data_IF_860037674047
#
_entry.id   IF_860037674047
#
_cell.length_a   1.000
_cell.length_b   1.000
_cell.length_c   1.000
_cell.angle_alpha   90.00
_cell.angle_beta   90.00
_cell.angle_gamma   90.00
#
_symmetry.space_group_name_H-M   'P 1'
#
loop_
_entity.id
_entity.type
_entity.pdbx_description
1 polymer ?
#
# COMPACT_ATOMS: atom_id res chain seq x y z
N UNK A 1 -14.67 3.43 13.87
CA UNK A 1 -13.85 2.26 14.21
C UNK A 1 -13.72 2.79 15.77
N UNK A 2 -12.50 3.45 16.04
CA UNK A 2 -12.16 3.74 17.63
C UNK A 2 -13.34 4.00 18.30
N UNK A 3 -13.96 4.60 18.40
CA UNK A 3 -15.29 4.87 19.60
C UNK A 3 -16.04 3.46 19.45
N UNK A 4 -16.21 3.01 18.83
CA UNK A 4 -16.66 1.30 18.95
C UNK A 4 -16.06 0.31 19.82
N UNK A 5 -14.84 0.79 19.41
CA UNK A 5 -13.52 0.04 20.27
C UNK A 5 -13.79 0.69 21.98
N UNK A 6 -13.56 1.92 22.12
CA UNK A 6 -13.93 2.36 22.99
C UNK A 6 -14.69 2.55 23.90
N UNK A 7 -16.06 2.01 23.32
CA UNK A 7 -17.15 2.01 24.26
C UNK A 7 -17.12 0.03 24.63
N UNK A 8 -16.66 -0.27 23.66
CA UNK A 8 -16.54 -2.07 24.02
C UNK A 8 -17.81 -2.25 23.42
N UNK A 9 -18.47 -1.83 22.60
CA UNK A 9 -19.20 -2.08 21.25
C UNK A 9 -19.12 -2.98 20.22
N UNK A 10 -17.45 -2.94 20.12
CA UNK A 10 -17.10 -4.22 19.25
C UNK A 10 -15.11 -4.71 19.57
N UNK A 11 -15.10 -5.56 19.70
CA UNK A 11 -13.72 -5.85 20.13
C UNK A 11 -12.60 -5.54 18.87
N UNK A 12 -11.54 -6.15 18.74
CA UNK A 12 -10.29 -5.94 18.07
C UNK A 12 -10.74 -7.45 17.48
N UNK A 13 -11.00 -8.42 17.87
CA UNK A 13 -11.22 -9.95 17.32
C UNK A 13 -12.48 -10.08 16.92
N UNK A 14 -13.63 -8.95 17.09
CA UNK A 14 -15.04 -9.03 16.45
C UNK A 14 -14.47 -8.01 15.41
N UNK A 15 -13.84 -7.33 15.22
CA UNK A 15 -13.91 -6.14 14.40
C UNK A 15 -12.63 -7.12 13.12
N UNK A 16 -12.03 -8.06 13.28
CA UNK A 16 -11.19 -8.83 12.70
C UNK A 16 -12.08 -9.68 11.96
N UNK A 17 -13.19 -10.28 12.80
CA UNK A 17 -13.38 -11.25 11.69
C UNK A 17 -14.82 -10.88 10.89
N UNK A 18 -15.28 -9.43 11.20
CA UNK A 18 -16.15 -9.12 10.04
C UNK A 18 -15.16 -8.75 9.26
N UNK A 19 -13.91 -7.92 9.09
CA UNK A 19 -13.18 -8.12 7.83
C UNK A 19 -13.03 -9.22 6.97
N UNK A 20 -12.70 -10.27 7.60
CA UNK A 20 -12.80 -11.96 7.26
C UNK A 20 -13.73 -12.28 6.32
N UNK A 21 -14.83 -12.11 6.71
CA UNK A 21 -16.62 -12.35 6.81
C UNK A 21 -16.59 -11.60 5.46
N UNK A 22 -16.13 -10.36 5.10
CA UNK A 22 -16.46 -9.56 3.90
C UNK A 22 -15.07 -10.15 2.74
N UNK A 23 -13.99 -10.53 3.53
CA UNK A 23 -13.22 -10.81 2.45
C UNK A 23 -13.34 -12.30 1.39
N UNK A 24 -13.71 -13.78 2.84
CA UNK A 24 -14.50 -14.48 1.97
C UNK A 24 -15.81 -14.41 1.14
N UNK A 25 -16.11 -13.29 1.30
CA UNK A 25 -18.01 -13.14 0.52
C UNK A 25 -17.52 -12.57 -0.69
N UNK A 26 -16.47 -11.42 -0.81
CA UNK A 26 -16.39 -10.87 -1.95
C UNK A 26 -14.78 -11.11 -2.80
N UNK A 27 -13.85 -11.52 -1.82
CA UNK A 27 -12.51 -11.35 -2.29
C UNK A 27 -12.15 -12.82 -3.41
N UNK A 28 -12.27 -13.67 -2.03
CA UNK A 28 -12.03 -15.37 -2.36
C UNK A 28 -13.45 -15.95 -3.14
N UNK A 29 -14.70 -15.45 -3.10
CA UNK A 29 -15.73 -16.02 -3.38
C UNK A 29 -16.65 -15.12 -3.88
N UNK A 30 -17.73 -15.15 -4.67
CA UNK A 30 -18.84 -14.01 -4.85
C UNK A 30 -18.40 -13.25 -6.65
N UNK A 31 -17.76 -11.97 -6.11
CA UNK A 31 -17.19 -10.94 -7.48
C UNK A 31 -15.65 -11.18 -7.42
N UNK A 32 -15.12 -12.32 -6.92
CA UNK A 32 -13.67 -12.92 -7.01
C UNK A 32 -12.70 -11.60 -7.20
N UNK A 33 -12.55 -10.81 -6.18
CA UNK A 33 -11.72 -9.63 -6.41
C UNK A 33 -10.33 -9.71 -5.95
N UNK A 34 -9.21 -11.03 -5.93
CA UNK A 34 -8.52 -11.29 -5.39
C UNK A 34 -7.47 -10.20 -4.93
N UNK A 35 -7.87 -9.63 -4.03
CA UNK A 35 -7.04 -8.22 -3.44
C UNK A 35 -6.40 -8.84 -2.32
N UNK A 36 -6.41 -9.98 -1.39
CA UNK A 36 -6.00 -10.16 -0.21
C UNK A 36 -5.80 -12.25 -0.57
N UNK A 37 -4.82 -12.79 -1.44
CA UNK A 37 -4.27 -13.90 -1.43
C UNK A 37 -4.01 -14.51 0.22
N UNK A 38 -3.16 -13.89 0.65
CA UNK A 38 -2.63 -14.26 1.95
C UNK A 38 -3.17 -13.75 3.10
N UNK A 39 -4.21 -14.74 3.72
CA UNK A 39 -4.35 -14.02 5.59
C UNK A 39 -3.37 -14.19 6.08
N UNK A 40 -2.97 -13.34 7.34
CA UNK A 40 -1.75 -13.74 8.33
C UNK A 40 -2.70 -14.74 9.65
N UNK A 41 -1.78 -15.72 9.47
CA UNK A 41 -2.18 -17.34 10.20
C UNK A 41 -2.44 -16.59 11.71
N UNK A 42 -1.60 -15.47 11.87
CA UNK A 42 -1.61 -15.09 13.66
C UNK A 42 -2.60 -14.14 13.83
N UNK A 43 -3.93 -13.82 12.55
CA UNK A 43 -4.35 -12.37 12.77
C UNK A 43 -5.50 -12.42 14.39
N UNK A 44 -5.77 -13.78 14.29
CA UNK A 44 -6.70 -13.85 16.19
C UNK A 44 -6.01 -13.56 16.87
N UNK A 45 -4.54 -14.39 16.99
CA UNK A 45 -3.87 -14.19 18.46
C UNK A 45 -3.00 -12.65 18.87
N UNK A 46 -3.37 -12.32 17.47
CA UNK A 46 -2.60 -10.41 17.69
C UNK A 46 -3.77 -9.83 17.93
N UNK A 47 -4.94 -9.94 17.63
CA UNK A 47 -6.23 -8.99 18.01
C UNK A 47 -6.82 -9.59 19.19
N UNK A 48 -6.51 -10.83 19.45
CA UNK A 48 -6.75 -11.12 21.10
C UNK A 48 -5.92 -10.46 22.08
N UNK A 49 -4.79 -9.97 21.51
CA UNK A 49 -3.82 -9.51 22.51
C UNK A 49 -3.82 -8.24 22.62
N UNK A 50 -3.87 -7.52 21.40
CA UNK A 50 -4.82 -6.11 21.69
C UNK A 50 -6.06 -5.87 22.33
N UNK A 51 -7.40 -6.92 22.59
CA UNK A 51 -8.27 -6.88 23.42
C UNK A 51 -7.84 -6.95 24.87
N UNK A 52 -7.37 -7.84 25.32
CA UNK A 52 -6.61 -7.65 26.64
C UNK A 52 -5.75 -6.43 26.70
N UNK A 53 -4.57 -5.80 26.13
CA UNK A 53 -3.74 -4.71 26.60
C UNK A 53 -5.82 -3.48 26.68
N UNK A 54 -6.33 -3.22 25.35
CA UNK A 54 -7.44 -2.70 26.01
C UNK A 54 -8.20 -3.07 26.98
N UNK A 55 -8.51 -4.33 27.60
CA UNK A 55 -8.81 -4.01 29.05
C UNK A 55 -8.59 -4.17 29.88
N UNK A 56 -7.37 -4.05 29.93
CA UNK A 56 -6.27 -3.66 31.09
C UNK A 56 -5.71 -2.00 30.91
N UNK A 57 -6.25 -0.98 29.85
CA UNK A 57 -6.20 -0.36 29.62
C UNK A 57 -4.74 0.74 29.40
N UNK A 58 -4.09 -0.72 28.86
CA UNK A 58 -2.35 -0.15 28.06
C UNK A 58 -2.86 -0.34 26.93
N UNK A 59 -3.11 0.62 26.36
CA UNK A 59 -3.42 0.62 24.61
C UNK A 59 -1.75 0.98 24.63
N UNK A 60 -1.17 0.95 23.36
CA UNK A 60 0.45 0.82 22.77
C UNK A 60 -0.28 2.21 21.93
N UNK A 61 -1.46 2.57 21.18
CA UNK A 61 -1.31 3.94 20.34
C UNK A 61 -2.97 4.51 20.22
N UNK A 62 -3.37 5.63 19.50
CA UNK A 62 -4.36 5.96 18.99
C UNK A 62 -4.98 4.44 18.18
N UNK A 63 -4.15 4.04 17.43
CA UNK A 63 -4.93 2.67 16.38
C UNK A 63 -4.54 1.44 17.03
N UNK A 64 -4.13 1.26 18.17
CA UNK A 64 -3.84 -0.12 18.67
C UNK A 64 -5.51 -0.30 18.52
N UNK A 65 -5.42 -2.00 18.20
CA UNK A 65 -6.50 -2.89 17.87
C UNK A 65 -7.22 -2.58 15.79
N UNK A 66 -6.43 -1.98 15.10
CA UNK A 66 -6.89 -1.31 14.16
C UNK A 66 -6.30 -1.88 12.92
N UNK A 67 -7.13 -2.74 12.11
CA UNK A 67 -7.05 -4.16 11.23
C UNK A 67 -6.37 -3.07 9.91
N UNK A 68 -5.08 -3.93 9.10
CA UNK A 68 -5.03 -2.88 8.25
C UNK A 68 -4.37 -4.23 6.91
N UNK A 69 -4.12 -4.17 5.85
CA UNK A 69 -3.19 -4.97 4.38
C UNK A 69 -2.26 -4.41 4.21
N UNK A 70 -1.04 -5.56 4.05
CA UNK A 70 0.19 -5.06 3.53
C UNK A 70 0.00 -5.37 2.26
N UNK A 71 1.10 -4.91 1.40
CA UNK A 71 1.52 -5.27 -0.14
C UNK A 71 2.49 -6.33 0.36
N UNK A 72 2.07 -7.02 -0.65
CA UNK A 72 2.65 -8.60 -0.90
C UNK A 72 4.93 -7.75 -0.88
N UNK A 73 5.43 -7.29 -1.34
CA UNK A 73 6.62 -6.49 -1.19
C UNK A 73 6.71 -6.66 -0.25
N UNK A 74 5.87 -6.36 1.05
CA UNK A 74 6.75 -6.14 2.18
C UNK A 74 7.34 -7.24 3.01
N UNK A 75 8.24 -7.19 4.02
CA UNK A 75 8.72 -8.27 4.80
C UNK A 75 7.54 -8.02 5.85
N UNK A 76 6.98 -9.71 6.05
CA UNK A 76 6.53 -9.47 7.58
C UNK A 76 6.73 -11.42 7.94
N UNK A 77 7.33 -11.22 9.61
CA UNK A 77 7.79 -12.63 9.90
C UNK A 77 6.81 -13.33 9.99
N UNK A 78 6.71 -14.61 9.77
CA UNK A 78 5.87 -15.86 9.71
C UNK A 78 4.80 -15.80 8.55
N UNK A 79 5.13 -14.73 6.95
CA UNK A 79 4.82 -15.10 6.37
C UNK A 79 5.55 -14.80 4.91
N UNK A 80 5.16 -15.41 3.80
CA UNK A 80 6.29 -15.11 2.69
C UNK A 80 6.37 -13.42 2.24
N UNK A 81 7.49 -13.82 1.46
CA UNK A 81 7.83 -11.82 0.43
C UNK A 81 7.63 -12.86 -0.82
N UNK A 82 6.99 -13.01 -2.01
CA UNK A 82 6.90 -13.31 -2.91
C UNK A 82 7.32 -12.07 -3.88
N UNK A 83 6.86 -11.00 -3.34
CA UNK A 83 6.78 -9.85 -3.99
C UNK A 83 5.62 -10.17 -5.40
N UNK A 84 4.90 -11.15 -5.41
CA UNK A 84 3.82 -11.30 -6.58
C UNK A 84 4.49 -12.29 -7.51
N UNK A 85 5.90 -12.91 -7.61
CA UNK A 85 6.49 -13.54 -8.49
C UNK A 85 6.64 -14.93 -7.66
N UNK A 86 6.57 -16.07 -8.95
CA UNK A 86 6.98 -17.39 -8.93
C UNK A 86 7.99 -18.28 -7.96
N UNK A 87 8.77 -17.64 -8.38
CA UNK A 87 10.46 -17.45 -7.87
C UNK A 87 10.16 -17.17 -6.59
N UNK A 88 9.87 -16.47 -6.06
CA UNK A 88 9.53 -16.10 -4.56
C UNK A 88 8.72 -16.65 -3.95
N UNK A 89 8.12 -17.82 -4.57
CA UNK A 89 6.30 -17.88 -3.66
C UNK A 89 6.64 -18.59 -2.06
N UNK A 90 7.53 -19.11 -1.60
CA UNK A 90 7.68 -19.42 -0.43
C UNK A 90 8.84 -18.91 0.56
N UNK A 91 9.27 -17.47 -0.27
CA UNK A 91 10.62 -17.22 0.24
C UNK A 91 10.26 -16.66 1.61
N UNK A 92 10.98 -17.01 2.76
CA UNK A 92 10.45 -16.48 3.87
C UNK A 92 11.43 -15.36 4.68
N UNK A 93 10.93 -14.11 4.80
CA UNK A 93 11.95 -13.04 5.53
C UNK A 93 12.49 -13.29 6.65
N UNK A 94 13.52 -12.90 6.83
CA UNK A 94 13.94 -13.46 8.28
C UNK A 94 13.96 -11.81 9.43
N UNK A 95 12.88 -11.14 9.34
CA UNK A 95 12.75 -9.50 10.29
C UNK A 95 11.50 -9.05 9.24
N UNK A 96 10.66 -8.20 10.42
CA UNK A 96 10.01 -7.60 9.58
C UNK A 96 10.60 -6.17 8.86
N UNK A 97 9.91 -5.64 7.86
CA UNK A 97 9.65 -4.18 7.25
C UNK A 97 9.42 -3.58 8.49
N UNK A 98 10.39 -1.81 8.29
CA UNK A 98 10.34 -0.93 8.96
C UNK A 98 8.78 -0.88 9.77
N UNK A 99 8.57 -0.22 7.79
CA UNK A 99 6.26 0.17 8.46
C UNK A 99 5.71 -1.27 9.05
N UNK A 100 5.68 -2.35 8.88
CA UNK A 100 5.37 -3.36 9.67
C UNK A 100 5.59 -3.33 10.87
N UNK A 101 6.71 -3.25 11.77
CA UNK A 101 7.42 -3.04 12.36
C UNK A 101 6.52 -1.99 13.42
N UNK A 102 6.62 -0.84 12.97
CA UNK A 102 5.76 0.53 13.68
C UNK A 102 4.63 0.15 13.70
N UNK A 103 3.88 -0.35 12.87
CA UNK A 103 2.15 -0.24 13.07
C UNK A 103 2.01 -1.76 13.98
N UNK A 104 2.95 -2.45 13.99
CA UNK A 104 3.00 -3.86 15.38
C UNK A 104 2.96 -3.18 16.44
N UNK A 105 4.29 -2.42 16.41
CA UNK A 105 4.54 -2.09 18.13
C UNK A 105 3.15 -0.87 18.51
N UNK A 106 2.87 -0.34 17.45
CA UNK A 106 1.46 0.91 17.43
C UNK A 106 0.19 -0.42 17.31
N UNK A 107 0.03 -1.52 17.78
CA UNK A 107 -0.88 -2.51 17.84
C UNK A 107 -1.77 -2.50 17.00
N UNK A 108 -1.47 -2.14 15.87
CA UNK A 108 -2.53 -2.31 14.69
C UNK A 108 -2.32 -3.99 14.44
N UNK A 109 -3.32 -4.61 13.49
CA UNK A 109 -3.63 -5.53 13.35
C UNK A 109 -3.31 -6.08 11.91
N UNK A 110 -2.51 -7.38 11.83
CA UNK A 110 -2.63 -7.56 10.52
C UNK A 110 -3.50 -8.36 9.71
N UNK A 111 -3.97 -8.25 8.52
CA UNK A 111 -5.37 -9.23 8.15
C UNK A 111 -4.84 -9.51 7.34
N UNK A 112 -3.93 -9.48 6.11
CA UNK A 112 -3.07 -10.37 5.24
C UNK A 112 -2.48 -9.20 4.43
N UNK A 113 -1.63 -10.43 3.02
CA UNK A 113 -1.00 -9.93 2.29
C UNK A 113 -1.66 -9.74 1.12
N UNK A 114 -1.64 -8.22 0.22
CA UNK A 114 -2.18 -7.80 -1.32
C UNK A 114 -1.65 -8.10 -2.22
N UNK A 115 -2.55 -8.60 -3.03
CA UNK A 115 -2.35 -8.57 -4.56
C UNK A 115 -1.03 -7.97 -5.38
N UNK A 116 -0.54 -8.08 -5.81
CA UNK A 116 0.66 -7.00 -7.40
C UNK A 116 1.08 -8.34 -8.42
N UNK A 117 1.88 -7.80 -9.38
CA UNK A 117 2.20 -8.12 -10.39
C UNK A 117 4.14 -8.87 -9.96
N UNK A 118 4.63 -9.30 -10.62
CA UNK A 118 6.33 -10.14 -10.36
C UNK A 118 6.76 -9.05 -9.97
N UNK A 119 7.57 -9.01 -9.05
CA UNK A 119 8.65 -7.79 -8.70
C UNK A 119 8.30 -6.90 -8.71
N UNK A 120 6.57 -5.90 -8.40
CA UNK A 120 6.27 -4.82 -8.70
C UNK A 120 6.46 -4.01 -9.83
N UNK A 121 7.30 -5.03 -11.29
CA UNK A 121 7.27 -4.81 -12.18
C UNK A 121 6.16 -4.81 -13.66
N UNK A 122 5.58 -3.55 -13.38
CA UNK A 122 4.37 -3.81 -14.15
C UNK A 122 3.18 -2.93 -13.08
N UNK A 123 1.90 -3.39 -13.73
CA UNK A 123 0.53 -3.42 -13.28
C UNK A 123 -0.70 -4.41 -12.80
N UNK A 124 -1.15 -4.57 -13.78
CA UNK A 124 -2.48 -5.62 -14.29
C UNK A 124 -1.68 -7.02 -14.36
N UNK A 125 -0.38 -7.08 -14.92
CA UNK A 125 0.56 -8.87 -15.11
C UNK A 125 0.07 -9.60 -14.11
N UNK A 126 -0.68 -10.91 -14.14
CA UNK A 126 -0.96 -11.70 -12.99
C UNK A 126 0.61 -12.25 -12.66
N UNK A 127 0.54 -12.20 -10.99
CA UNK A 127 1.58 -12.97 -10.45
C UNK A 127 1.80 -14.11 -10.19
N UNK A 128 2.09 -14.84 -9.11
CA UNK A 128 1.95 -15.79 -8.50
C UNK A 128 0.18 -15.98 -7.99
N UNK A 129 0.05 -14.90 -7.65
CA UNK A 129 -1.60 -15.08 -6.78
C UNK A 129 -2.92 -14.35 -7.86
N UNK A 130 -2.30 -14.40 -8.87
CA UNK A 130 -3.31 -13.72 -10.23
C UNK A 130 -2.89 -12.38 -10.20
N UNK A 131 -4.18 -11.53 -10.40
CA UNK A 131 -4.46 -10.02 -10.08
C UNK A 131 -5.47 -9.50 -9.40
N UNK A 132 -5.66 -8.80 -9.19
CA UNK A 132 -6.38 -7.83 -8.63
C UNK A 132 -7.29 -7.51 -9.48
N UNK A 133 -9.45 -7.45 -8.93
CA UNK A 133 -10.27 -7.05 -10.04
C UNK A 133 -10.79 -5.94 -9.03
N UNK A 134 -11.50 -5.06 -10.23
CA UNK A 134 -11.81 -3.94 -9.96
C UNK A 134 -13.26 -3.61 -9.33
N UNK A 135 -13.63 -3.32 -7.54
CA UNK A 135 -14.57 -3.38 -6.88
C UNK A 135 -15.42 -2.58 -7.57
N UNK A 136 -15.64 -1.21 -8.26
CA UNK A 136 -16.35 -0.40 -9.11
C UNK A 136 -17.05 -0.97 -10.11
N UNK A 137 -16.19 -1.60 -11.50
CA UNK A 137 -16.63 -2.05 -12.88
C UNK A 137 -15.66 -3.06 -13.18
N UNK A 138 -16.27 -3.83 -13.51
CA UNK A 138 -15.44 -5.92 -13.56
C UNK A 138 -15.00 -5.67 -15.22
N UNK A 139 -15.48 -4.97 -15.80
CA UNK A 139 -15.03 -4.29 -17.31
C UNK A 139 -13.97 -3.28 -17.10
N UNK A 140 -13.18 -3.15 -16.15
CA UNK A 140 -12.72 -1.85 -15.94
C UNK A 140 -11.22 -2.49 -15.17
N UNK A 141 -10.02 -2.05 -15.10
CA UNK A 141 -8.88 -2.45 -14.28
C UNK A 141 -9.22 -1.84 -13.24
N UNK A 142 -8.56 -2.16 -11.72
CA UNK A 142 -8.51 -1.15 -10.61
C UNK A 142 -7.41 -0.63 -10.85
N UNK A 143 -6.47 -0.79 -11.71
CA UNK A 143 -5.05 -0.03 -11.75
C UNK A 143 -5.33 0.16 -13.23
N UNK A 144 -3.92 0.98 -13.88
CA UNK A 144 -3.31 1.28 -15.24
C UNK A 144 -2.68 -0.27 -15.06
N UNK A 145 -2.56 -0.46 -16.68
CA UNK A 145 -1.48 -2.01 -16.79
C UNK A 145 -0.16 -2.04 -16.61
N UNK A 146 0.10 -0.93 -17.18
CA UNK A 146 1.98 -0.89 -17.45
C UNK A 146 2.96 -0.30 -15.83
N UNK A 147 2.42 0.03 -14.79
CA UNK A 147 3.04 0.75 -14.04
C UNK A 147 2.17 0.76 -12.26
N UNK A 148 1.40 0.17 -12.08
CA UNK A 148 0.65 -0.03 -11.12
C UNK A 148 0.20 -1.50 -10.39
N UNK A 149 1.59 -1.14 -9.36
CA UNK A 149 1.58 -2.67 -8.61
C UNK A 149 1.04 -2.94 -7.29
N UNK A 150 0.50 -1.90 -6.84
CA UNK A 150 -0.20 -2.30 -5.80
C UNK A 150 -2.31 -2.03 -5.96
N UNK A 151 -2.67 -3.09 -6.65
CA UNK A 151 -3.41 -3.05 -7.20
C UNK A 151 -4.23 -3.83 -6.20
N UNK A 152 -3.73 -5.07 -5.63
CA UNK A 152 -4.43 -5.39 -3.91
C UNK A 152 -5.13 -4.17 -3.50
N UNK A 153 -3.65 -3.77 -2.40
CA UNK A 153 -3.93 -3.05 -1.43
C UNK A 153 -5.22 -1.87 -1.90
N UNK A 154 -5.17 -1.32 -3.08
CA UNK A 154 -6.15 -0.63 -3.27
C UNK A 154 -7.29 -1.00 -3.26
N UNK A 155 -7.63 -2.21 -4.11
CA UNK A 155 -9.12 -2.71 -4.01
C UNK A 155 -9.51 -3.63 -2.71
N UNK A 156 -8.43 -3.66 -1.75
CA UNK A 156 -9.05 -3.92 -0.42
C UNK A 156 -9.65 -2.58 0.55
N UNK A 157 -9.06 -2.29 0.39
CA UNK A 157 -9.10 -0.67 1.33
C UNK A 157 -10.58 0.20 0.84
N UNK A 158 -10.57 -0.14 -0.87
CA UNK A 158 -12.12 0.69 -1.13
C UNK A 158 -13.32 -0.10 -0.69
N UNK A 159 -12.89 -1.72 -0.76
CA UNK A 159 -13.88 -2.61 -0.28
C UNK A 159 -14.07 -2.75 1.10
N UNK A 160 -13.14 -1.74 1.78
CA UNK A 160 -13.29 -2.18 3.45
C UNK A 160 -13.04 -3.91 3.72
N UNK A 161 -11.83 -4.38 3.28
CA UNK A 161 -11.55 -5.62 3.28
C UNK A 161 -10.38 -5.09 4.77
N UNK A 162 -10.32 -3.86 5.33
CA UNK A 162 -9.66 -3.40 6.39
C UNK A 162 -9.27 -1.92 6.76
N UNK A 163 -9.31 -1.50 7.52
CA UNK A 163 -9.37 -0.03 7.57
C UNK A 163 -8.94 1.26 6.46
N UNK A 164 -7.42 0.44 6.68
CA UNK A 164 -6.58 0.85 5.41
C UNK A 164 -5.10 0.03 5.15
N UNK A 165 -4.77 0.44 3.97
CA UNK A 165 -3.84 -0.68 3.05
C UNK A 165 -2.58 -0.07 3.19
N UNK A 166 -1.74 -0.54 3.37
CA UNK A 166 -0.20 -0.24 2.73
C UNK A 166 0.46 -0.66 1.61
N UNK A 167 0.86 0.29 0.40
CA UNK A 167 1.47 0.13 -0.78
C UNK A 167 2.81 0.91 -1.05
N UNK A 168 3.18 0.44 -1.83
CA UNK A 168 4.19 1.57 -2.96
C UNK A 168 4.69 1.01 -3.82
N UNK A 169 5.37 2.87 -4.64
CA UNK A 169 5.00 3.11 -5.50
C UNK A 169 6.39 3.69 -6.20
N UNK A 170 6.90 2.61 -7.18
CA UNK A 170 8.08 3.74 -8.04
C UNK A 170 7.92 4.71 -8.95
N UNK A 171 6.98 4.92 -10.31
CA UNK A 171 6.14 5.43 -10.95
C UNK A 171 5.21 6.18 -10.19
N UNK A 172 3.91 5.22 -10.72
CA UNK A 172 2.47 5.69 -10.27
C UNK A 172 1.76 4.70 -9.95
N UNK A 173 2.58 3.47 -8.91
CA UNK A 173 1.80 2.16 -8.22
C UNK A 173 1.15 2.62 -7.20
N UNK A 174 1.58 3.42 -6.42
CA UNK A 174 0.44 4.04 -5.31
C UNK A 174 -1.06 4.62 -5.91
N UNK A 175 -0.54 5.54 -6.70
CA UNK A 175 -1.65 7.08 -7.11
C UNK A 175 -2.73 6.50 -8.18
N UNK A 176 -1.97 5.59 -9.32
CA UNK A 176 -3.21 5.03 -9.84
C UNK A 176 -4.00 4.46 -9.68
N UNK A 177 -3.47 3.03 -8.88
CA UNK A 177 -4.65 2.34 -8.01
C UNK A 177 -5.24 2.89 -7.18
N UNK A 178 -5.14 4.10 -6.67
CA UNK A 178 -6.05 4.57 -5.56
C UNK A 178 -7.04 5.69 -6.14
N UNK A 179 -6.36 6.19 -7.59
CA UNK A 179 -7.48 7.24 -8.78
C UNK A 179 -8.75 6.06 -9.24
N UNK A 180 -8.26 4.84 -9.39
CA UNK A 180 -8.97 4.27 -9.95
C UNK A 180 -10.28 3.42 -8.93
N UNK A 181 -9.82 3.18 -7.50
CA UNK A 181 -10.48 2.70 -6.46
C UNK A 181 -10.73 4.25 -5.40
N UNK A 182 -10.76 5.43 -5.99
CA UNK A 182 -11.43 6.04 -5.31
C UNK A 182 -11.02 6.73 -3.54
N UNK A 183 -10.14 6.01 -3.66
CA UNK A 183 -8.77 6.56 -2.79
C UNK A 183 -8.10 7.91 -2.65
N UNK A 184 -7.29 7.78 -1.38
CA UNK A 184 -6.66 9.01 -1.03
C UNK A 184 -5.26 7.84 -0.86
N UNK A 185 -4.09 8.57 -1.27
CA UNK A 185 -2.81 8.41 -1.41
C UNK A 185 -1.48 9.34 -1.09
N UNK A 186 -0.65 8.98 0.00
CA UNK A 186 0.00 9.73 -0.09
C UNK A 186 1.77 9.15 0.01
N UNK A 187 2.44 9.72 -1.59
CA UNK A 187 3.59 8.99 -2.05
C UNK A 187 4.56 10.28 -1.06
N UNK A 188 5.40 9.87 -0.12
CA UNK A 188 6.15 11.01 0.41
C UNK A 188 7.51 11.35 -0.08
N UNK A 189 7.84 12.49 -0.07
CA UNK A 189 9.03 12.83 -0.57
C UNK A 189 10.36 11.89 -0.33
N UNK A 190 11.49 11.93 -1.46
CA UNK A 190 12.65 10.87 -0.46
C UNK A 190 12.95 11.00 0.69
N UNK A 191 13.01 10.22 1.17
CA UNK A 191 13.59 9.76 2.96
C UNK A 191 12.74 11.03 3.48
N UNK A 192 11.33 10.94 3.27
CA UNK A 192 10.74 12.17 4.33
C UNK A 192 11.16 11.99 5.56
N UNK A 193 12.10 12.95 6.05
CA UNK A 193 12.59 13.16 7.51
C UNK A 193 11.49 14.12 8.14
N UNK A 194 10.51 13.85 8.80
CA UNK A 194 10.10 14.97 9.58
C UNK A 194 10.38 14.88 11.33
N UNK A 195 10.21 15.16 11.83
CA UNK A 195 10.33 15.46 13.32
C UNK A 195 10.08 14.89 14.00
N UNK A 196 9.15 14.02 13.82
CA UNK A 196 9.06 12.58 13.90
C UNK A 196 9.71 11.48 13.27
N UNK A 197 10.65 11.54 12.31
CA UNK A 197 11.77 10.10 11.88
C UNK A 197 11.12 10.38 10.41
N UNK A 198 11.24 9.57 9.82
CA UNK A 198 10.91 8.59 8.67
C UNK A 198 10.06 7.61 8.22
N UNK A 199 9.75 7.68 6.76
CA UNK A 199 8.90 6.68 6.20
C UNK A 199 9.69 5.70 5.74
N UNK A 200 10.25 4.85 6.28
CA UNK A 200 11.79 3.89 5.68
C UNK A 200 10.70 3.03 4.79
N UNK A 201 12.16 2.71 3.50
CA UNK A 201 11.63 1.80 2.26
C UNK A 201 12.02 0.18 2.93
N UNK A 202 13.20 0.55 3.89
CA UNK A 202 13.59 -1.18 4.97
C UNK A 202 13.03 -2.11 4.67
N UNK A 203 13.05 -3.40 4.08
CA UNK A 203 12.06 -4.26 4.03
C UNK A 203 11.42 -4.35 2.82
N UNK A 204 11.35 -3.98 2.64
CA UNK A 204 10.70 -3.23 0.72
C UNK A 204 11.49 -4.01 -0.21
N UNK A 205 10.77 -4.82 -1.42
CA UNK A 205 11.02 -5.29 -2.37
C UNK A 205 11.52 -4.11 -3.16
N UNK A 206 12.79 -4.09 -3.61
CA UNK A 206 12.92 -2.73 -4.14
C UNK A 206 13.04 -3.07 -5.69
N UNK A 207 12.24 -1.84 -6.39
CA UNK A 207 12.68 -2.52 -8.11
C UNK A 207 13.52 -1.30 -8.64
N UNK A 208 13.18 0.33 -8.44
CA UNK A 208 14.01 1.54 -8.54
C UNK A 208 14.36 2.13 -7.34
N UNK A 209 15.46 1.53 -6.83
CA UNK A 209 15.45 1.93 -5.45
C UNK A 209 16.12 3.16 -5.07
N UNK A 210 16.12 4.44 -6.35
CA UNK A 210 16.03 6.00 -6.15
C UNK A 210 14.59 6.58 -6.20
N UNK A 211 13.59 5.42 -6.82
CA UNK A 211 12.14 5.76 -6.43
C UNK A 211 11.33 5.20 -5.33
N UNK A 212 11.95 3.97 -5.19
CA UNK A 212 10.91 3.54 -4.26
C UNK A 212 10.99 4.02 -3.40
N UNK A 213 9.15 4.22 -2.83
CA UNK A 213 8.31 4.65 -1.64
C UNK A 213 7.43 4.04 -0.83
N UNK A 214 7.34 3.64 -0.10
CA UNK A 214 6.01 3.20 1.12
C UNK A 214 5.04 4.26 0.68
N UNK A 215 3.83 4.06 0.90
CA UNK A 215 2.90 4.95 0.77
C UNK A 215 1.50 4.36 1.70
N UNK A 216 0.64 5.10 2.50
CA UNK A 216 -0.62 4.39 2.71
C UNK A 216 -1.59 5.33 2.02
N UNK A 217 -2.82 3.97 1.59
CA UNK A 217 -4.01 3.92 1.04
C UNK A 217 -5.36 4.04 2.36
N UNK A 218 -6.12 5.04 2.05
CA UNK A 218 -6.81 5.20 2.97
C UNK A 218 -7.99 5.72 2.25
N UNK A 219 -9.46 5.67 2.92
CA UNK A 219 -11.00 6.60 2.23
C UNK A 219 -10.47 7.87 2.47
N UNK A 220 -10.07 8.08 3.78
CA UNK A 220 -10.23 9.61 4.06
C UNK A 220 -8.40 10.31 4.38
N UNK A 221 -8.48 11.46 4.41
CA UNK A 221 -7.28 11.88 4.68
C UNK A 221 -7.14 12.26 5.78
N UNK A 222 -8.21 11.91 7.31
CA UNK A 222 -8.32 11.57 8.70
C UNK A 222 -7.51 10.50 8.88
N UNK A 223 -7.65 9.41 8.33
CA UNK A 223 -7.41 8.21 7.97
C UNK A 223 -5.97 8.32 7.84
N UNK A 224 -5.87 9.01 6.60
CA UNK A 224 -4.05 9.17 6.23
C UNK A 224 -3.07 9.60 7.20
N UNK A 225 -3.62 10.66 8.11
CA UNK A 225 -3.06 11.23 9.23
C UNK A 225 -2.87 10.84 10.21
N UNK A 226 -3.77 9.77 10.48
CA UNK A 226 -3.62 8.99 11.35
C UNK A 226 -2.76 7.79 11.36
N UNK A 227 -2.62 7.39 10.29
CA UNK A 227 -1.72 5.93 9.88
C UNK A 227 -0.46 6.43 9.68
N UNK A 228 -0.50 8.21 8.94
CA UNK A 228 1.16 8.47 8.98
C UNK A 228 2.10 9.17 10.46
N UNK A 229 0.88 9.08 11.36
CA UNK A 229 1.29 9.06 13.05
C UNK A 229 2.28 8.06 13.47
N UNK A 230 1.77 6.84 12.97
CA UNK A 230 2.58 5.91 13.40
C UNK A 230 3.83 5.17 11.97
N UNK A 231 3.97 5.83 11.55
CA UNK A 231 4.90 5.25 10.07
C UNK A 231 5.91 6.16 9.75
N UNK A 232 5.52 7.48 10.58
CA UNK A 232 6.57 8.50 10.24
C UNK A 232 7.16 8.49 12.12
N UNK A 233 8.34 7.63 11.50
CA UNK A 233 9.22 7.34 13.20
C UNK A 233 10.61 7.26 12.54
N UNK A 234 11.64 7.33 13.84
CA UNK A 234 12.97 7.48 13.53
C UNK A 234 13.63 5.90 13.67
N UNK A 235 14.34 5.78 12.30
CA UNK A 235 15.07 4.89 12.05
C UNK A 235 16.38 4.88 12.30
N UNK A 236 17.54 4.26 13.09
CA UNK A 236 18.65 4.74 13.03
C UNK A 236 19.49 3.82 12.08
N UNK A 237 18.79 2.85 11.58
CA UNK A 237 19.29 1.53 10.72
C UNK A 237 19.12 2.09 9.35
N UNK A 238 20.35 2.22 8.63
CA UNK A 238 20.50 3.02 6.98
C UNK A 238 20.66 2.14 5.42
N UNK A 239 21.29 1.08 6.45
CA UNK A 239 21.24 -0.32 5.25
C UNK A 239 19.59 -0.93 4.89
N UNK A 240 19.48 -0.66 3.55
CA UNK A 240 18.31 -0.69 2.97
C UNK A 240 17.10 0.07 2.64
N UNK A 241 17.84 1.23 2.49
CA UNK A 241 17.03 2.55 2.14
C UNK A 241 17.90 3.44 1.47
N UNK A 242 17.99 3.52 0.37
CA UNK A 242 18.94 4.43 -0.66
C UNK A 242 18.95 5.37 -0.25
N UNK A 243 18.28 6.25 0.08
CA UNK A 243 18.30 7.74 0.46
C UNK A 243 18.90 7.85 1.64
N UNK A 244 18.61 7.10 2.70
CA UNK A 244 19.44 7.56 3.81
C UNK A 244 21.36 7.17 3.74
N UNK A 245 21.22 5.99 3.37
CA UNK A 245 22.44 4.88 3.30
C UNK A 245 23.31 5.94 2.39
N UNK A 246 23.07 6.78 1.44
CA UNK A 246 23.95 7.71 0.44
C UNK A 246 24.83 8.51 1.14
N UNK A 247 25.69 8.93 0.96
CA UNK A 247 26.70 10.22 1.29
C UNK A 247 26.37 11.28 1.03
N UNK A 248 25.94 11.68 -0.28
CA UNK A 248 26.56 11.92 -1.60
C UNK A 248 25.54 13.52 -1.67
N UNK A 249 23.94 13.64 -1.56
CA UNK A 249 22.88 14.42 -0.92
C UNK A 249 22.76 14.81 0.22
N UNK A 250 22.51 16.18 0.81
CA UNK A 250 22.39 16.10 1.91
C UNK A 250 20.74 15.91 2.16
N UNK A 251 19.91 15.29 2.48
CA UNK A 251 18.27 15.74 2.88
C UNK A 251 18.42 16.55 3.72
N UNK A 252 17.24 17.87 3.24
CA UNK A 252 16.86 18.70 4.12
C UNK A 252 16.32 18.11 5.43
N UNK A 253 16.48 18.84 6.25
CA UNK A 253 15.86 19.22 7.54
C UNK A 253 14.45 19.20 7.70
N UNK A 254 13.67 18.24 8.78
CA UNK A 254 12.59 17.64 8.65
C UNK A 254 11.83 19.14 8.48
N UNK A 255 10.57 18.89 7.76
CA UNK A 255 8.92 19.35 8.52
C UNK A 255 8.96 19.11 9.88
N UNK A 256 8.48 20.50 10.53
CA UNK A 256 7.76 19.90 12.22
C UNK A 256 6.80 19.92 11.69
N UNK A 257 6.78 18.05 12.48
CA UNK A 257 4.95 17.50 12.12
C UNK A 257 4.54 17.14 13.74
N UNK A 258 5.34 18.04 14.70
CA UNK A 258 4.94 17.62 16.04
C UNK A 258 3.45 18.18 15.95
N UNK A 259 2.90 17.34 17.03
CA UNK A 259 1.64 16.97 17.60
C UNK A 259 0.44 16.04 16.90
N UNK A 260 -0.81 16.13 17.22
CA UNK A 260 -1.60 15.44 16.05
C UNK A 260 -1.57 16.30 14.71
N UNK A 261 -1.53 15.08 13.64
CA UNK A 261 -1.38 15.30 12.29
C UNK A 261 -2.62 15.64 11.78
N UNK A 262 -3.73 15.09 12.69
CA UNK A 262 -5.42 15.70 12.31
C UNK A 262 -5.36 17.27 11.95
N UNK A 263 -4.62 17.86 12.53
CA UNK A 263 -4.58 19.42 13.39
C UNK A 263 -4.68 20.07 11.85
N UNK A 264 -3.66 19.67 10.88
CA UNK A 264 -3.70 19.53 9.12
C UNK A 264 -5.06 19.17 8.65
N UNK A 265 -5.80 19.54 9.01
CA UNK A 265 -7.43 18.94 8.08
C UNK A 265 -7.90 20.34 8.56
N UNK A 266 -7.79 21.60 7.70
CA UNK A 266 -8.60 22.41 7.58
C UNK A 266 -9.10 22.69 6.12
N UNK A 267 -10.60 22.77 6.20
CA UNK A 267 -11.61 23.01 5.13
C UNK A 267 -10.90 24.45 4.55
N UNK A 268 -10.34 25.41 5.03
CA UNK A 268 -9.89 26.73 4.54
C UNK A 268 -8.45 27.15 3.94
N UNK A 269 -7.85 25.80 4.13
CA UNK A 269 -6.55 25.83 3.74
C UNK A 269 -6.03 26.17 2.80
N UNK A 270 -6.92 26.16 1.49
CA UNK A 270 -6.98 26.87 0.29
C UNK A 270 -6.80 28.41 -0.26
N UNK A 271 -7.31 28.91 1.18
CA UNK A 271 -8.06 30.37 1.07
C UNK A 271 -6.55 30.88 0.67
N UNK A 272 -6.51 32.08 -0.54
CA UNK A 272 -5.19 32.43 -0.91
C UNK A 272 -4.39 31.91 -1.77
N UNK A 273 -4.58 30.41 -1.73
CA UNK A 273 -3.63 29.70 -2.54
C UNK A 273 -3.50 29.70 -4.01
N UNK A 274 -2.23 29.65 -4.84
CA UNK A 274 -2.43 29.53 -5.91
C UNK A 274 -2.10 27.89 -6.70
N UNK A 275 -3.12 27.52 -7.38
CA UNK A 275 -2.74 26.02 -7.40
C UNK A 275 -2.66 25.90 -9.01
N UNK A 276 -1.41 25.65 -9.59
CA UNK A 276 -1.39 25.71 -11.38
C UNK A 276 -1.92 23.89 -11.89
N UNK A 277 -2.57 24.56 -12.94
CA UNK A 277 -3.24 22.82 -13.37
C UNK A 277 -2.01 22.69 -14.70
N UNK A 278 -1.54 21.85 -14.94
CA UNK A 278 -0.48 21.60 -16.39
C UNK A 278 -1.59 21.16 -17.04
N UNK A 279 -1.89 21.67 -18.47
CA UNK A 279 -2.50 21.77 -19.52
C UNK A 279 -2.41 20.46 -20.19
N UNK A 280 -1.54 19.56 -20.29
CA UNK A 280 -1.51 18.34 -20.37
C UNK A 280 -2.65 17.39 -20.50
N UNK A 281 -3.21 17.82 -18.54
CA UNK A 281 -3.78 16.80 -18.24
C UNK A 281 -5.83 17.63 -18.70
N UNK A 282 -5.44 18.45 -18.99
CA UNK A 282 -7.12 19.31 -19.00
C UNK A 282 -7.15 19.49 -20.54
N UNK A 283 -6.36 19.66 -21.15
CA UNK A 283 -6.94 20.39 -22.55
C UNK A 283 -6.37 19.38 -23.73
N UNK A 284 -5.72 18.14 -23.41
CA UNK A 284 -4.82 17.49 -24.45
C UNK A 284 -3.65 18.61 -24.89
N UNK A 285 -2.59 17.20 -24.95
CA UNK A 285 -1.81 18.02 -25.84
C UNK A 285 -2.09 18.44 -27.42
N UNK A 286 -2.49 19.64 -27.21
CA UNK A 286 -2.26 20.92 -28.72
C UNK A 286 -1.20 20.93 -29.12
N UNK A 287 -0.93 20.12 -29.92
CA UNK A 287 0.55 20.51 -31.02
C UNK A 287 1.70 19.30 -30.45
N UNK A 288 1.69 18.65 -29.74
CA UNK A 288 3.22 17.62 -29.37
C UNK A 288 2.72 16.39 -30.03
N UNK A 289 2.88 16.47 -31.29
CA UNK A 289 2.84 14.83 -32.03
C UNK A 289 4.02 14.11 -31.28
N UNK A 290 4.29 13.84 -29.99
CA UNK A 290 4.97 12.45 -30.08
C UNK A 290 4.03 11.21 -30.56
N UNK A 291 3.55 11.36 -31.71
CA UNK A 291 3.60 10.41 -32.51
C UNK A 291 4.38 9.56 -32.50
N UNK A 292 5.17 9.57 -31.98
CA UNK A 292 6.44 8.23 -31.96
C UNK A 292 5.45 6.62 -32.00
N UNK A 293 4.57 6.56 -32.83
CA UNK A 293 3.89 5.64 -32.47
C UNK A 293 4.71 4.26 -32.14
N UNK A 294 3.67 3.82 -30.78
CA UNK A 294 4.84 2.42 -30.36
C UNK A 294 5.68 1.71 -31.10
N UNK A 295 6.78 1.85 -31.05
CA UNK A 295 8.08 1.12 -31.85
C UNK A 295 7.84 -0.02 -30.83
N UNK A 296 7.40 -1.42 -31.14
CA UNK A 296 7.46 -2.91 -31.03
C UNK A 296 8.57 -3.17 -32.19
N UNK A 297 9.90 -3.51 -31.86
CA UNK A 297 10.43 -4.47 -32.19
C UNK A 297 10.03 -5.88 -33.17
N UNK A 298 10.93 -6.14 -34.20
CA UNK A 298 10.43 -7.54 -35.00
C UNK A 298 10.40 -8.55 -33.62
N UNK A 299 11.79 -8.30 -32.91
CA UNK A 299 12.12 -9.57 -32.00
C UNK A 299 10.74 -9.63 -30.99
N UNK A 300 10.26 -8.13 -30.29
CA UNK A 300 9.34 -8.05 -29.07
C UNK A 300 8.32 -9.37 -29.92
N UNK A 301 7.71 -8.54 -31.34
CA UNK A 301 6.55 -9.18 -32.15
C UNK A 301 6.50 -10.93 -31.85
N UNK A 302 7.64 -11.53 -32.38
CA UNK A 302 7.88 -12.78 -32.51
C UNK A 302 7.42 -13.56 -31.08
N UNK A 303 7.95 -12.75 -30.49
CA UNK A 303 7.87 -13.53 -28.43
C UNK A 303 6.43 -13.57 -28.12
N UNK A 304 6.04 -12.25 -29.11
CA UNK A 304 4.69 -12.32 -28.66
C UNK A 304 3.43 -13.15 -29.61
N UNK A 305 3.76 -13.94 -30.83
CA UNK A 305 3.47 -14.25 -31.71
C UNK A 305 3.79 -16.13 -31.04
N UNK A 306 4.62 -16.61 -30.47
CA UNK A 306 5.17 -17.50 -30.42
C UNK A 306 4.28 -17.92 -28.75
N UNK A 307 4.36 -16.86 -27.89
CA UNK A 307 3.49 -16.72 -26.63
C UNK A 307 2.06 -17.21 -27.23
N UNK A 308 1.39 -16.29 -28.12
CA UNK A 308 -0.23 -16.35 -28.64
C UNK A 308 -0.50 -18.08 -29.07
N UNK A 309 0.75 -19.00 -29.75
CA UNK A 309 0.77 -20.35 -30.03
C UNK A 309 0.67 -20.57 -29.17
N UNK A 310 1.81 -20.95 -28.14
CA UNK A 310 1.76 -21.89 -27.10
C UNK A 310 0.56 -21.94 -25.95
N UNK A 311 -0.24 -20.54 -26.08
CA UNK A 311 -1.31 -20.47 -25.38
C UNK A 311 -2.41 -20.95 -25.91
N UNK A 312 -2.89 -21.28 -27.04
CA UNK A 312 -3.62 -21.62 -28.27
C UNK A 312 -3.46 -23.00 -29.16
N UNK A 313 -2.03 -23.67 -28.42
CA UNK A 313 -1.87 -25.40 -28.57
C UNK A 313 -2.07 -26.17 -27.38
#
# INVERSE_FOLDING_TARGET
MLYLLSTGAVTSTKLCALYLHRISTHDARGLFLNSVPLLNPNLFAEAAASDARRASGKLLSKLDSIPYTLKDGFKYLGMSVAAGSPAFANLQPNDNAFVADKLAQAGCVMIGKTNMPPMAAGGMQRGVYGRAESPYNMEYLTAAFSSDSSNGAATSTAVSFAAFGLGSETVSSGRSPASNNGLVCYTPSRGVISSRGVISSRGLWPLYVTCDVVLPLTRTVEDMLAVLEVILQPDPETIGDCWKDQRTVTLPKALNLEGDLCRLCDAHSLRGKRLAVPKMYTEGMSGASISIGPFVSEDVKKVWAQAQSDLTS
#
